data_IF_840860712991
#
_entry.id   IF_840860712991
#
_cell.length_a   1.000
_cell.length_b   1.000
_cell.length_c   1.000
_cell.angle_alpha   90.00
_cell.angle_beta   90.00
_cell.angle_gamma   90.00
#
_symmetry.space_group_name_H-M   'P 1'
#
loop_
_entity.id
_entity.type
_entity.pdbx_description
1 polymer ?
#
# COMPACT_ATOMS: atom_id res chain seq x y z
N UNK A 1 11.73 16.92 36.78
CA UNK A 1 10.50 17.39 36.35
C UNK A 1 11.06 18.85 36.14
N UNK A 2 10.66 19.01 34.62
CA UNK A 2 10.88 20.01 33.87
C UNK A 2 9.50 20.41 33.15
N UNK A 3 8.29 20.72 33.54
CA UNK A 3 7.34 21.46 32.90
C UNK A 3 7.33 22.68 32.01
N UNK A 4 7.09 22.79 30.51
CA UNK A 4 6.81 24.28 29.97
C UNK A 4 5.58 23.95 29.13
N UNK A 5 4.76 24.23 29.26
CA UNK A 5 3.58 24.49 28.68
C UNK A 5 3.48 24.64 27.34
N UNK A 6 2.34 23.80 26.39
CA UNK A 6 2.05 23.68 24.96
C UNK A 6 2.17 24.85 24.29
N UNK A 7 2.16 24.64 22.93
CA UNK A 7 1.72 25.24 21.92
C UNK A 7 1.58 24.02 20.78
N UNK A 8 0.44 23.78 20.93
CA UNK A 8 -0.05 22.41 20.15
C UNK A 8 -0.26 22.89 18.26
N UNK A 9 0.95 23.04 17.93
CA UNK A 9 1.21 23.13 16.06
C UNK A 9 1.00 22.17 16.26
N UNK A 10 0.40 20.71 15.27
CA UNK A 10 0.78 19.88 14.58
C UNK A 10 1.62 20.15 13.78
N UNK A 11 3.07 19.86 13.69
CA UNK A 11 4.33 20.05 12.49
C UNK A 11 3.57 18.80 11.35
N UNK A 12 3.09 20.09 10.54
CA UNK A 12 2.59 18.99 9.56
C UNK A 12 3.31 18.59 8.59
N UNK A 13 4.88 19.06 8.59
CA UNK A 13 6.20 18.48 8.06
C UNK A 13 6.45 17.13 8.53
N UNK A 14 6.11 16.59 10.00
CA UNK A 14 6.47 15.46 10.70
C UNK A 14 5.34 14.40 9.89
N UNK A 15 4.17 15.02 9.87
CA UNK A 15 3.05 14.53 9.28
C UNK A 15 3.17 13.66 8.40
N UNK A 16 3.38 14.65 7.20
CA UNK A 16 4.14 14.63 5.45
C UNK A 16 5.35 13.80 5.78
N UNK A 17 6.40 13.61 6.57
CA UNK A 17 7.58 12.89 6.51
C UNK A 17 6.88 11.50 6.77
N UNK A 18 6.29 11.32 7.72
CA UNK A 18 5.00 10.24 8.42
C UNK A 18 4.48 8.94 6.95
N UNK A 19 3.96 10.23 6.94
CA UNK A 19 3.30 9.56 5.85
C UNK A 19 3.65 9.07 4.42
N UNK A 20 5.00 10.04 4.03
CA UNK A 20 5.47 9.31 3.00
C UNK A 20 6.22 7.73 3.11
N UNK A 21 6.82 7.93 4.32
CA UNK A 21 7.38 6.87 4.87
C UNK A 21 6.23 5.31 4.43
N UNK A 22 5.31 5.30 5.30
CA UNK A 22 4.70 4.83 5.66
C UNK A 22 4.24 4.40 3.40
N UNK A 23 3.82 4.94 2.66
CA UNK A 23 3.62 5.03 1.46
C UNK A 23 4.61 4.21 0.63
N UNK A 24 6.04 4.50 1.34
CA UNK A 24 7.30 3.71 0.22
C UNK A 24 7.08 2.41 0.75
N UNK A 25 7.04 2.25 2.10
CA UNK A 25 6.92 0.26 2.78
C UNK A 25 5.60 -0.13 1.98
N UNK A 26 4.54 0.15 1.86
CA UNK A 26 3.09 -0.17 1.21
C UNK A 26 3.29 -0.40 0.00
N UNK A 27 4.15 0.50 -0.87
CA UNK A 27 4.69 0.05 -2.05
C UNK A 27 6.01 -0.81 -2.25
N UNK A 28 6.69 -0.88 -1.48
CA UNK A 28 7.30 -2.14 -1.48
C UNK A 28 7.08 -3.28 -1.14
N UNK A 29 6.24 -3.52 -0.37
CA UNK A 29 5.51 -4.98 0.29
C UNK A 29 4.60 -5.16 -0.97
N UNK A 30 4.00 -4.30 -1.91
CA UNK A 30 3.47 -4.25 -2.74
C UNK A 30 3.99 -5.36 -4.00
N UNK A 31 4.79 -4.46 -4.19
CA UNK A 31 5.91 -5.03 -5.22
C UNK A 31 6.89 -6.91 -4.73
N UNK A 32 6.88 -6.93 -3.58
CA UNK A 32 7.56 -8.09 -3.30
C UNK A 32 6.48 -9.05 -3.50
N UNK A 33 5.23 -8.73 -3.27
CA UNK A 33 3.69 -9.76 -3.47
C UNK A 33 3.24 -9.99 -4.57
N UNK A 34 3.47 -9.11 -5.77
CA UNK A 34 3.72 -9.39 -7.29
C UNK A 34 4.76 -10.18 -7.85
N UNK A 35 6.04 -10.16 -7.03
CA UNK A 35 6.93 -10.48 -7.65
C UNK A 35 7.25 -12.57 -7.02
N UNK A 36 6.14 -12.39 -5.86
CA UNK A 36 5.79 -13.83 -5.61
C UNK A 36 4.75 -14.34 -5.96
N UNK A 37 3.44 -13.70 -6.43
CA UNK A 37 2.70 -14.30 -7.14
C UNK A 37 2.49 -14.86 -8.61
N UNK A 38 3.86 -13.83 -9.19
CA UNK A 38 4.35 -14.57 -10.79
C UNK A 38 5.31 -15.78 -10.59
N UNK A 39 5.71 -15.33 -9.11
CA UNK A 39 6.67 -16.81 -9.32
C UNK A 39 6.11 -18.51 -9.04
N UNK A 40 4.74 -17.84 -8.38
CA UNK A 40 4.13 -18.96 -7.50
C UNK A 40 3.11 -18.98 -8.94
N UNK A 41 2.74 -18.54 -10.06
CA UNK A 41 2.25 -18.96 -11.28
C UNK A 41 1.17 -18.67 -10.80
N UNK A 42 0.76 -17.69 -10.25
CA UNK A 42 -1.05 -17.27 -10.08
C UNK A 42 -1.40 -17.05 -11.35
N UNK A 43 -2.72 -17.39 -11.83
CA UNK A 43 -3.22 -17.02 -12.81
C UNK A 43 -5.06 -16.69 -12.87
N UNK A 44 -5.22 -16.13 -11.49
CA UNK A 44 -6.74 -15.82 -10.88
C UNK A 44 -6.58 -14.30 -11.19
N UNK A 45 -7.90 -13.97 -11.36
CA UNK A 45 -8.20 -12.13 -11.64
C UNK A 45 -7.93 -11.17 -10.32
N UNK A 46 -7.08 -10.54 -10.51
CA UNK A 46 -7.10 -9.84 -9.57
C UNK A 46 -6.79 -8.14 -9.57
N UNK A 47 -6.89 -7.08 -9.02
CA UNK A 47 -6.78 -5.45 -9.01
C UNK A 47 -5.05 -5.99 -7.95
N UNK A 48 -4.23 -4.70 -8.38
CA UNK A 48 -3.49 -4.67 -7.53
C UNK A 48 -3.65 -3.42 -6.98
N UNK A 49 -3.28 -3.43 -5.39
CA UNK A 49 -3.57 -1.60 -5.07
C UNK A 49 -2.61 -1.54 -3.73
N UNK A 50 -2.53 -0.07 -3.52
CA UNK A 50 -1.52 0.40 -2.07
C UNK A 50 -2.70 0.10 -1.06
N UNK A 51 -2.99 -0.97 -0.48
CA UNK A 51 -3.65 -1.36 0.57
C UNK A 51 -2.71 -1.17 1.95
N UNK A 52 -3.25 -0.28 2.73
CA UNK A 52 -1.83 -0.03 4.47
C UNK A 52 -2.22 -1.56 5.03
N UNK A 53 -3.44 -2.59 4.37
CA UNK A 53 -3.46 -3.68 5.78
C UNK A 53 -3.09 -4.83 4.99
N UNK A 54 -2.32 -4.78 3.65
CA UNK A 54 -1.50 -5.82 3.40
C UNK A 54 -2.47 -6.67 2.45
N UNK A 55 -3.43 -6.17 1.71
CA UNK A 55 -4.34 -6.78 0.59
C UNK A 55 -4.01 -6.02 -0.45
N UNK A 56 -3.02 -6.56 -1.09
CA UNK A 56 -2.10 -5.96 -2.33
C UNK A 56 -2.85 -6.63 -3.44
N UNK A 57 -3.48 -7.68 -3.56
CA UNK A 57 -4.81 -8.58 -4.63
C UNK A 57 -6.03 -8.49 -4.08
N UNK A 58 -6.84 -7.52 -4.81
CA UNK A 58 -8.32 -7.94 -4.55
C UNK A 58 -8.89 -8.67 -5.62
N UNK A 59 -9.40 -10.29 -5.20
CA UNK A 59 -10.11 -10.98 -6.26
C UNK A 59 -11.35 -10.31 -6.91
N UNK A 60 -11.02 -10.25 -8.27
CA UNK A 60 -12.02 -9.62 -9.02
C UNK A 60 -12.84 -10.59 -9.92
N UNK A 61 -14.35 -9.92 -10.21
CA UNK A 61 -14.75 -10.53 -11.45
C UNK A 61 -13.94 -9.95 -12.83
N UNK A 62 -14.12 -10.97 -14.34
CA UNK A 62 -12.83 -10.69 -15.27
C UNK A 62 -13.95 -9.50 -15.79
N UNK A 63 -13.29 -8.54 -16.36
CA UNK A 63 -13.75 -7.65 -17.58
C UNK A 63 -14.17 -8.58 -19.00
N UNK A 64 -15.08 -7.75 -19.81
CA UNK A 64 -14.93 -8.51 -20.85
C UNK A 64 -13.47 -8.15 -21.90
N UNK A 65 -12.50 -6.79 -21.43
CA UNK A 65 -11.45 -6.63 -21.98
C UNK A 65 -10.13 -8.34 -21.31
N UNK A 66 -10.56 -8.48 -20.05
CA UNK A 66 -10.00 -9.36 -19.79
C UNK A 66 -9.60 -10.86 -20.38
N UNK A 67 -11.15 -11.10 -20.90
CA UNK A 67 -11.27 -12.29 -21.55
C UNK A 67 -11.16 -12.54 -23.04
N UNK A 68 -10.87 -11.08 -23.57
CA UNK A 68 -10.56 -10.90 -25.17
C UNK A 68 -9.18 -10.96 -25.63
N UNK A 69 -8.10 -11.02 -24.57
CA UNK A 69 -6.52 -10.85 -24.98
C UNK A 69 -6.45 -12.29 -26.21
#
# INVERSE_FOLDING_TARGET
IITSAGSERVDKSVAVSLISNVNFRIQQAKNFAIAQAQQDGCTGNFRVIDSPFGNYFVPVVPTRKDLTA
#
